data_IF_454910134827
#
_entry.id   IF_454910134827
#
_cell.length_a   1.000
_cell.length_b   1.000
_cell.length_c   1.000
_cell.angle_alpha   90.00
_cell.angle_beta   90.00
_cell.angle_gamma   90.00
#
_symmetry.space_group_name_H-M   'P 1'
#
loop_
_entity.id
_entity.type
_entity.pdbx_description
1 polymer ?
#
# COMPACT_ATOMS: atom_id res chain seq x y z
N UNK A 1 8.98 -61.45 -56.34
CA UNK A 1 7.62 -61.62 -55.25
C UNK A 1 7.43 -60.12 -54.39
N UNK A 2 5.84 -59.97 -54.26
CA UNK A 2 5.23 -59.14 -53.05
C UNK A 2 5.13 -57.74 -53.13
N UNK A 3 4.47 -57.56 -54.05
CA UNK A 3 3.25 -55.98 -53.82
C UNK A 3 3.01 -55.93 -52.78
N UNK A 4 2.70 -54.74 -51.88
CA UNK A 4 1.74 -54.76 -51.59
C UNK A 4 1.05 -53.26 -51.43
N UNK A 5 0.38 -52.90 -52.78
CA UNK A 5 -0.63 -51.66 -53.23
C UNK A 5 -1.55 -52.39 -51.81
N UNK A 6 -2.87 -50.88 -51.39
CA UNK A 6 -2.93 -49.95 -52.40
C UNK A 6 -3.67 -49.18 -51.21
N UNK A 7 -4.09 -47.40 -51.74
CA UNK A 7 -5.64 -46.80 -51.52
C UNK A 7 -5.85 -45.92 -50.55
N UNK A 8 -6.37 -45.26 -50.27
CA UNK A 8 -7.26 -44.22 -49.69
C UNK A 8 -6.98 -42.55 -50.37
N UNK A 9 -7.76 -41.93 -51.58
CA UNK A 9 -8.02 -40.35 -51.11
C UNK A 9 -7.20 -39.52 -51.59
N UNK A 10 -6.97 -38.97 -53.07
CA UNK A 10 -7.82 -38.80 -53.83
C UNK A 10 -8.82 -37.23 -53.46
N UNK A 11 -8.26 -36.34 -54.15
CA UNK A 11 -8.96 -34.81 -54.03
C UNK A 11 -8.24 -33.65 -52.92
N UNK A 12 -7.50 -33.19 -53.19
CA UNK A 12 -7.74 -31.85 -53.98
C UNK A 12 -9.25 -30.72 -53.77
N UNK A 13 -8.90 -30.23 -52.79
CA UNK A 13 -9.26 -28.66 -52.94
C UNK A 13 -8.72 -27.89 -51.95
N UNK A 14 -8.23 -26.73 -51.48
CA UNK A 14 -8.07 -25.06 -51.32
C UNK A 14 -8.95 -25.34 -49.87
N UNK A 15 -8.05 -24.62 -49.01
CA UNK A 15 -8.40 -23.63 -48.03
C UNK A 15 -7.50 -22.52 -48.33
N UNK A 16 -7.89 -21.67 -48.96
CA UNK A 16 -6.92 -20.36 -48.98
C UNK A 16 -7.54 -19.73 -47.42
N UNK A 17 -6.56 -18.95 -46.55
CA UNK A 17 -6.59 -18.05 -45.28
C UNK A 17 -6.96 -18.64 -43.85
N UNK A 18 -6.20 -18.48 -43.29
CA UNK A 18 -5.56 -17.43 -42.64
C UNK A 18 -4.37 -17.23 -42.21
N UNK A 19 -3.39 -16.88 -42.15
CA UNK A 19 -1.91 -15.98 -41.52
C UNK A 19 -2.53 -15.45 -40.41
N UNK A 20 -3.07 -16.50 -39.15
CA UNK A 20 -3.20 -15.70 -38.20
C UNK A 20 -1.46 -15.55 -37.50
N UNK A 21 -1.23 -14.45 -37.66
CA UNK A 21 0.07 -13.47 -36.93
C UNK A 21 -0.63 -13.82 -35.00
N UNK A 22 0.10 -14.73 -35.14
CA UNK A 22 0.27 -15.49 -34.00
C UNK A 22 2.10 -13.91 -33.50
N UNK A 23 1.33 -12.83 -33.19
CA UNK A 23 2.44 -12.00 -33.36
C UNK A 23 1.59 -11.06 -32.79
N UNK A 24 0.36 -10.88 -31.95
CA UNK A 24 -0.74 -10.04 -31.45
C UNK A 24 -1.49 -10.40 -30.21
N UNK A 25 -1.13 -11.48 -29.01
CA UNK A 25 -1.89 -11.75 -28.00
C UNK A 25 -1.39 -12.00 -26.99
N UNK A 26 -0.56 -11.34 -26.77
CA UNK A 26 0.51 -11.23 -25.19
C UNK A 26 0.93 -9.59 -25.01
N UNK A 27 -0.22 -8.87 -25.10
CA UNK A 27 -0.93 -8.35 -23.89
C UNK A 27 -0.79 -8.85 -22.60
N UNK A 28 0.48 -9.43 -22.72
CA UNK A 28 0.08 -9.23 -21.04
C UNK A 28 0.55 -8.01 -19.96
N UNK A 29 -0.57 -7.79 -19.58
CA UNK A 29 -0.55 -6.86 -18.65
C UNK A 29 0.45 -7.64 -17.37
N UNK A 30 1.35 -7.10 -17.51
CA UNK A 30 2.32 -7.42 -16.42
C UNK A 30 1.90 -6.29 -15.36
N UNK A 31 0.69 -6.59 -14.07
CA UNK A 31 0.78 -6.07 -12.90
C UNK A 31 1.05 -6.58 -11.84
N UNK A 32 1.61 -5.93 -11.24
CA UNK A 32 2.50 -5.42 -11.05
C UNK A 32 3.77 -6.39 -9.60
N UNK A 33 4.32 -6.75 -10.53
CA UNK A 33 6.08 -7.10 -9.72
C UNK A 33 6.87 -5.60 -9.10
N UNK A 34 6.85 -4.98 -10.02
CA UNK A 34 7.52 -3.96 -9.36
C UNK A 34 7.08 -3.01 -8.33
N UNK A 35 5.30 -2.66 -7.40
CA UNK A 35 5.36 -2.35 -6.32
C UNK A 35 5.70 -3.08 -5.38
N UNK A 36 6.05 -4.57 -5.49
CA UNK A 36 6.88 -5.15 -4.25
C UNK A 36 7.85 -5.08 -4.02
N UNK A 37 9.03 -4.66 -5.06
CA UNK A 37 10.75 -4.22 -4.81
C UNK A 37 10.14 -3.09 -4.23
N UNK A 38 9.79 -2.04 -4.77
CA UNK A 38 9.43 -0.89 -4.10
C UNK A 38 9.42 -0.57 -2.75
N UNK A 39 8.42 -1.68 -2.39
CA UNK A 39 8.05 -1.88 -0.92
C UNK A 39 9.47 -2.05 0.26
N UNK A 40 10.26 -3.20 -0.64
CA UNK A 40 11.31 -3.78 -0.30
C UNK A 40 12.34 -2.19 0.24
N UNK A 41 12.64 -1.55 -0.94
CA UNK A 41 13.40 -0.37 -1.32
C UNK A 41 13.30 0.88 -0.26
N UNK A 42 11.80 0.92 -0.03
CA UNK A 42 11.31 1.56 1.15
C UNK A 42 11.63 1.26 2.20
N UNK A 43 11.39 -0.01 2.27
CA UNK A 43 11.64 -0.18 4.07
C UNK A 43 13.66 -0.26 4.80
N UNK A 44 14.57 -0.99 3.08
CA UNK A 44 15.64 -0.76 3.15
C UNK A 44 15.70 1.30 3.27
N UNK A 45 15.72 1.84 2.69
CA UNK A 45 15.53 3.61 2.72
C UNK A 45 15.09 3.71 4.05
N UNK A 46 14.40 3.84 4.72
CA UNK A 46 13.79 3.64 6.14
C UNK A 46 14.90 3.17 7.42
N UNK A 47 15.98 2.63 7.00
CA UNK A 47 17.24 2.09 7.10
C UNK A 47 17.01 0.72 8.20
N UNK A 48 16.03 -0.02 8.02
CA UNK A 48 15.64 -1.29 8.41
C UNK A 48 16.12 -2.31 7.27
N UNK A 49 16.76 -3.29 8.03
CA UNK A 49 17.36 -4.50 7.89
C UNK A 49 16.11 -5.21 7.09
N UNK A 50 15.42 -5.61 5.97
CA UNK A 50 14.75 -6.68 5.46
C UNK A 50 15.23 -7.76 5.84
N UNK A 51 14.75 -8.88 6.54
CA UNK A 51 15.53 -10.34 6.76
C UNK A 51 15.02 -11.11 5.51
N UNK A 52 15.75 -11.84 4.90
CA UNK A 52 15.67 -12.85 3.85
C UNK A 52 14.30 -13.49 3.75
N UNK A 53 13.79 -13.93 4.98
CA UNK A 53 12.40 -14.46 5.35
C UNK A 53 11.34 -13.19 5.11
N UNK A 54 11.81 -11.71 5.55
CA UNK A 54 10.59 -11.27 5.26
C UNK A 54 10.54 -10.63 3.69
N UNK A 55 11.70 -10.34 3.10
CA UNK A 55 11.69 -10.30 1.24
C UNK A 55 10.85 -11.59 0.60
N UNK A 56 11.37 -12.41 0.96
CA UNK A 56 10.56 -13.85 0.62
C UNK A 56 9.17 -13.70 1.02
N UNK A 57 8.59 -13.20 1.77
CA UNK A 57 7.46 -12.98 1.88
C UNK A 57 6.87 -11.85 1.40
N UNK A 58 7.56 -10.67 1.23
CA UNK A 58 7.06 -10.19 1.07
C UNK A 58 6.83 -10.28 -0.89
N UNK A 59 8.00 -10.63 -1.72
CA UNK A 59 7.96 -11.75 -3.01
C UNK A 59 7.13 -12.22 -3.42
N UNK A 60 6.56 -13.11 -2.33
CA UNK A 60 5.89 -14.45 -2.50
C UNK A 60 4.12 -13.88 -2.28
N UNK A 61 4.07 -12.29 -1.79
CA UNK A 61 2.58 -11.55 -1.94
C UNK A 61 1.72 -11.53 -2.95
N UNK A 62 0.52 -12.26 -2.93
CA UNK A 62 0.24 -11.33 -3.96
C UNK A 62 -0.78 -9.96 -3.70
N UNK A 63 -1.56 -8.77 -4.49
CA UNK A 63 -1.48 -7.93 -4.25
C UNK A 63 -2.85 -8.03 -3.23
N UNK A 64 -3.67 -9.22 -3.20
CA UNK A 64 -4.56 -8.90 -2.35
C UNK A 64 -3.99 -9.43 -0.58
N UNK A 65 -3.05 -10.15 -0.72
CA UNK A 65 -2.12 -10.65 1.30
C UNK A 65 -1.15 -9.66 1.10
N UNK A 66 -0.93 -8.29 0.21
CA UNK A 66 0.03 -7.36 0.58
C UNK A 66 -0.05 -6.59 1.54
N UNK A 67 -0.87 -6.06 2.16
CA UNK A 67 -1.49 -5.48 3.06
C UNK A 67 -1.20 -5.94 4.43
N UNK A 68 -1.41 -7.51 4.42
CA UNK A 68 -1.30 -8.27 5.72
C UNK A 68 0.16 -8.71 6.09
N UNK A 69 1.07 -8.73 4.63
CA UNK A 69 2.38 -8.84 4.61
C UNK A 69 3.28 -7.94 5.46
N UNK A 70 2.50 -6.78 4.68
CA UNK A 70 2.84 -5.32 4.82
C UNK A 70 3.00 -4.73 6.35
N UNK A 71 1.67 -5.43 6.75
CA UNK A 71 1.49 -5.01 8.38
C UNK A 71 2.35 -5.77 9.51
N UNK A 72 2.49 -7.24 9.05
CA UNK A 72 3.38 -8.23 9.55
C UNK A 72 5.25 -7.44 9.84
N UNK A 73 5.68 -7.30 8.44
CA UNK A 73 6.56 -6.81 8.67
C UNK A 73 6.85 -5.66 9.15
N UNK A 74 6.20 -4.73 8.64
CA UNK A 74 6.24 -2.91 9.64
C UNK A 74 6.40 -3.16 10.85
N UNK A 75 5.10 -3.80 11.43
CA UNK A 75 5.20 -4.11 12.99
C UNK A 75 6.42 -4.65 13.47
N UNK A 76 6.92 -5.66 12.91
CA UNK A 76 8.16 -6.68 13.49
C UNK A 76 9.26 -5.38 13.39
N UNK A 77 9.72 -4.71 12.19
CA UNK A 77 10.91 -4.05 11.70
C UNK A 77 10.62 -2.22 13.22
N UNK A 78 9.70 -2.06 12.97
CA UNK A 78 9.51 -1.25 13.74
C UNK A 78 9.66 -1.49 15.11
N UNK A 79 8.94 -2.59 15.67
CA UNK A 79 9.21 -3.41 17.23
C UNK A 79 10.08 -3.32 17.62
N UNK A 80 11.54 -3.45 16.52
CA UNK A 80 12.77 -3.43 16.88
C UNK A 80 13.56 -1.83 17.39
N UNK A 81 13.20 -0.96 16.15
CA UNK A 81 13.60 -0.02 16.37
C UNK A 81 12.34 1.40 16.24
N UNK A 82 11.61 1.44 17.33
CA UNK A 82 10.51 2.27 17.50
C UNK A 82 10.33 3.51 17.05
N UNK A 83 11.57 4.16 16.97
CA UNK A 83 12.15 5.59 16.29
C UNK A 83 12.24 5.74 14.93
N UNK A 84 12.21 4.52 14.23
CA UNK A 84 11.97 4.43 12.70
C UNK A 84 11.23 4.19 12.40
N UNK A 85 9.26 4.55 12.80
CA UNK A 85 8.12 3.98 12.41
C UNK A 85 7.79 5.49 11.57
N UNK A 86 7.81 6.39 11.73
CA UNK A 86 7.40 7.88 10.90
C UNK A 86 8.36 7.50 9.75
N UNK A 87 9.77 6.76 9.52
CA UNK A 87 10.32 7.13 8.24
C UNK A 87 9.72 6.33 7.36
N UNK A 88 9.49 4.66 8.27
CA UNK A 88 8.24 3.50 7.41
C UNK A 88 7.18 3.96 6.87
N UNK A 89 6.58 4.74 7.46
CA UNK A 89 5.54 5.11 6.99
C UNK A 89 5.53 6.04 5.63
N UNK A 90 6.08 6.81 5.88
CA UNK A 90 6.87 7.41 5.38
C UNK A 90 7.06 7.12 3.76
N UNK A 91 8.54 6.48 3.86
CA UNK A 91 8.69 5.53 2.87
C UNK A 91 7.62 4.78 1.84
N UNK A 92 7.16 3.97 2.56
CA UNK A 92 6.18 2.93 1.70
C UNK A 92 5.26 3.83 1.40
N UNK A 93 4.70 4.85 1.95
CA UNK A 93 3.48 6.11 1.41
C UNK A 93 3.82 6.76 0.06
N UNK A 94 5.39 7.38 0.13
CA UNK A 94 5.50 7.28 -1.05
C UNK A 94 6.19 6.36 -1.96
N UNK A 95 6.89 5.39 -2.06
CA UNK A 95 7.02 4.08 -2.68
C UNK A 95 5.61 3.63 -3.16
N UNK A 96 4.53 3.43 -2.16
CA UNK A 96 3.15 2.61 -2.75
C UNK A 96 2.27 3.20 -2.05
N UNK A 97 1.82 4.18 -2.52
CA UNK A 97 0.70 5.04 -2.26
C UNK A 97 -0.49 4.24 -2.16
N UNK A 98 -0.73 3.09 -2.85
CA UNK A 98 -1.86 1.76 -1.82
C UNK A 98 -1.51 1.40 -0.63
N UNK A 99 -0.55 1.53 -0.23
CA UNK A 99 -0.03 1.02 1.53
C UNK A 99 -0.11 2.05 2.56
N UNK A 100 -0.26 3.22 2.18
CA UNK A 100 -0.34 4.54 3.15
C UNK A 100 -0.82 4.06 4.17
N UNK A 101 -1.76 3.99 4.27
CA UNK A 101 -2.75 3.76 5.61
C UNK A 101 -2.40 2.62 6.13
N UNK A 102 -2.40 1.45 6.00
CA UNK A 102 -1.61 0.05 6.20
C UNK A 102 -0.01 0.58 6.96
N UNK A 103 0.78 0.97 6.14
CA UNK A 103 1.82 1.30 6.76
C UNK A 103 1.96 2.27 7.66
N UNK A 104 1.22 3.46 7.95
CA UNK A 104 0.67 4.03 9.11
C UNK A 104 0.05 3.46 10.14
N UNK A 105 -0.85 2.69 10.14
CA UNK A 105 -1.28 1.47 11.02
C UNK A 105 -0.60 0.77 11.68
N UNK A 106 0.56 0.01 10.86
CA UNK A 106 1.39 -0.66 11.70
C UNK A 106 2.69 -0.28 11.69
N UNK A 107 2.54 0.84 11.34
CA UNK A 107 3.58 1.53 12.33
C UNK A 107 3.41 2.24 13.43
N UNK A 108 2.37 2.81 13.82
CA UNK A 108 1.88 3.37 15.02
C UNK A 108 1.11 2.23 15.88
N UNK A 109 1.18 1.32 15.46
CA UNK A 109 0.29 -0.14 16.60
C UNK A 109 1.80 -0.77 16.75
N UNK A 110 2.90 -0.52 16.71
CA UNK A 110 4.72 -1.36 16.78
C UNK A 110 5.14 0.23 17.52
N UNK A 111 4.67 1.03 17.20
CA UNK A 111 5.32 2.51 18.18
C UNK A 111 3.97 3.65 18.46
N UNK A 112 3.34 3.34 19.26
CA UNK A 112 2.45 4.16 19.33
C UNK A 112 2.11 5.61 20.06
N UNK A 113 3.78 6.11 20.62
CA UNK A 113 3.83 7.17 20.78
C UNK A 113 4.37 8.22 20.14
N UNK A 114 4.59 7.29 19.07
CA UNK A 114 4.92 8.32 17.32
C UNK A 114 3.77 8.51 16.44
N UNK A 115 2.17 7.84 16.86
CA UNK A 115 1.14 8.35 16.38
C UNK A 115 1.27 9.30 15.38
N UNK A 116 1.33 10.67 15.99
CA UNK A 116 1.48 12.13 15.57
C UNK A 116 2.61 12.10 14.19
N UNK A 117 3.79 11.68 14.81
CA UNK A 117 4.77 11.99 13.79
C UNK A 117 4.63 10.56 12.61
N UNK A 118 3.90 9.51 12.84
CA UNK A 118 3.78 8.35 11.53
C UNK A 118 2.79 9.47 10.81
N UNK A 119 2.02 9.78 11.42
CA UNK A 119 0.71 10.22 10.54
C UNK A 119 1.21 11.34 9.93
N UNK A 120 1.79 12.62 10.35
CA UNK A 120 2.88 13.56 9.33
C UNK A 120 2.99 13.13 8.08
N UNK A 121 4.01 12.14 8.51
CA UNK A 121 4.68 11.54 7.39
C UNK A 121 4.32 11.05 6.50
N UNK A 122 3.53 9.88 6.52
CA UNK A 122 2.60 9.36 5.72
C UNK A 122 1.90 10.58 5.14
N UNK A 123 0.88 11.13 5.67
CA UNK A 123 0.27 12.32 5.20
C UNK A 123 1.01 13.21 4.05
N UNK A 124 2.20 13.77 4.16
CA UNK A 124 2.84 14.54 4.03
C UNK A 124 3.63 13.90 2.44
N UNK A 125 3.33 12.66 2.36
CA UNK A 125 3.76 11.76 1.31
C UNK A 125 2.28 11.60 0.51
N UNK A 126 1.64 11.64 1.21
CA UNK A 126 0.43 11.61 0.50
C UNK A 126 -0.84 12.10 1.20
N UNK A 127 -0.78 13.20 0.56
CA UNK A 127 -1.87 13.82 1.09
C UNK A 127 -3.23 13.64 0.64
N UNK A 128 -3.13 13.29 -0.89
CA UNK A 128 -5.09 12.62 -1.37
C UNK A 128 -5.17 11.41 -0.10
N UNK A 129 -4.77 10.95 0.88
CA UNK A 129 -4.90 9.86 1.52
C UNK A 129 -5.18 10.24 3.00
N UNK A 130 -4.87 11.57 3.35
CA UNK A 130 -4.38 12.17 4.98
C UNK A 130 -6.06 11.87 5.77
N UNK A 131 -7.12 11.95 5.11
CA UNK A 131 -8.85 11.24 5.57
C UNK A 131 -8.43 9.92 6.02
N UNK A 132 -7.92 9.40 5.23
CA UNK A 132 -8.05 7.80 5.90
C UNK A 132 -7.04 7.21 6.33
N UNK A 133 -5.39 7.99 6.42
CA UNK A 133 -4.78 7.59 7.26
C UNK A 133 -5.20 7.83 8.92
N UNK A 134 -5.32 9.72 9.01
CA UNK A 134 -5.80 9.98 9.99
C UNK A 134 -6.71 9.56 10.80
N UNK A 135 -7.97 9.31 10.02
CA UNK A 135 -9.00 8.01 10.34
C UNK A 135 -8.84 7.00 11.20
N UNK A 136 -7.77 6.14 10.29
CA UNK A 136 -7.12 4.86 10.96
C UNK A 136 -6.08 4.60 12.38
N UNK A 137 -5.41 5.85 11.93
CA UNK A 137 -4.32 5.86 13.02
C UNK A 137 -5.38 6.44 14.61
N UNK A 138 -6.27 7.77 14.39
CA UNK A 138 -7.28 7.36 15.21
C UNK A 138 -8.17 6.64 16.00
N UNK A 139 -8.40 5.23 15.44
CA UNK A 139 -8.77 3.89 15.73
C UNK A 139 -7.74 3.56 16.56
N UNK A 140 -6.10 3.27 16.08
CA UNK A 140 -5.32 2.26 16.57
C UNK A 140 -4.88 3.19 18.13
N UNK A 141 -4.82 4.52 17.96
CA UNK A 141 -4.67 5.34 19.22
C UNK A 141 -5.43 6.03 19.28
N UNK A 142 -6.80 6.18 20.24
CA UNK A 142 -7.88 7.04 20.49
C UNK A 142 -7.21 8.00 20.97
N UNK A 143 -6.40 7.75 22.29
CA UNK A 143 -6.15 9.13 22.63
C UNK A 143 -5.57 10.23 22.20
N UNK A 144 -4.82 9.63 21.32
CA UNK A 144 -4.29 11.00 20.43
C UNK A 144 -4.60 11.43 19.16
N UNK A 145 -6.49 11.41 19.12
CA UNK A 145 -7.36 11.24 18.05
C UNK A 145 -6.99 12.88 17.58
N UNK A 146 -7.29 13.72 18.56
CA UNK A 146 -7.50 15.60 18.46
C UNK A 146 -5.49 16.05 17.79
N UNK A 147 -4.74 15.57 18.10
CA UNK A 147 -2.95 15.44 17.78
C UNK A 147 -3.11 14.92 16.70
N UNK A 148 -3.15 13.76 16.25
CA UNK A 148 -3.36 13.08 15.04
C UNK A 148 -4.35 13.84 13.86
N UNK A 149 -6.04 14.20 14.38
CA UNK A 149 -6.39 15.22 13.53
C UNK A 149 -5.96 16.49 13.12
N UNK A 150 -4.91 17.07 14.07
CA UNK A 150 -4.29 18.89 13.58
C UNK A 150 -3.14 18.09 12.61
N UNK A 151 -2.10 17.25 13.14
CA UNK A 151 -1.10 16.68 12.48
C UNK A 151 -1.34 16.28 10.80
N UNK A 152 -2.33 15.78 10.58
CA UNK A 152 -3.31 15.08 8.92
C UNK A 152 -3.72 16.55 8.72
N UNK A 153 -4.23 17.53 9.25
CA UNK A 153 -4.88 18.61 8.77
C UNK A 153 -3.89 19.51 8.13
N UNK A 154 -3.06 19.95 8.87
CA UNK A 154 -1.34 20.46 8.75
C UNK A 154 -1.01 20.51 7.68
N UNK A 155 -0.15 18.65 7.56
CA UNK A 155 0.19 18.32 6.48
C UNK A 155 -0.76 18.38 5.37
N UNK A 156 -1.82 18.33 5.48
CA UNK A 156 -3.01 18.11 3.97
C UNK A 156 -3.93 19.54 4.21
N UNK A 157 -3.78 20.60 4.01
CA UNK A 157 -4.43 21.76 4.75
C UNK A 157 -5.85 21.63 3.44
N UNK A 158 -6.03 21.49 2.23
CA UNK A 158 -6.79 21.27 1.17
C UNK A 158 -7.44 19.89 1.60
N UNK A 159 -6.88 18.84 2.53
CA UNK A 159 -8.00 17.87 3.23
C UNK A 159 -8.54 17.83 4.00
N UNK A 160 -8.26 19.14 5.07
CA UNK A 160 -8.96 18.97 6.52
C UNK A 160 -10.45 18.88 6.55
N UNK A 161 -11.55 19.27 6.12
CA UNK A 161 -13.06 18.95 6.38
C UNK A 161 -12.96 17.67 6.27
N UNK A 162 -12.48 16.75 5.39
CA UNK A 162 -12.13 15.02 5.18
C UNK A 162 -11.67 14.42 6.22
N UNK A 163 -10.45 14.89 6.64
CA UNK A 163 -9.63 14.65 7.57
C UNK A 163 -10.37 15.11 9.40
N UNK A 164 -11.20 15.95 9.76
CA UNK A 164 -11.88 16.41 10.48
C UNK A 164 -13.19 15.51 10.48
N UNK A 165 -13.63 15.15 9.54
CA UNK A 165 -15.21 14.12 9.61
C UNK A 165 -15.06 12.77 9.66
N UNK A 166 -13.42 12.08 8.94
CA UNK A 166 -13.40 10.44 9.57
C UNK A 166 -12.48 10.75 10.45
N UNK A 167 -11.82 11.30 11.48
CA UNK A 167 -11.27 11.09 12.84
C UNK A 167 -13.11 11.37 13.53
N UNK A 168 -13.62 12.52 13.67
CA UNK A 168 -14.71 12.30 14.18
C UNK A 168 -15.51 11.80 14.42
N UNK A 169 -15.79 10.84 13.31
CA UNK A 169 -16.01 9.51 12.93
C UNK A 169 -15.83 8.45 14.05
N UNK A 170 -14.76 8.40 14.13
CA UNK A 170 -14.10 7.62 15.26
C UNK A 170 -13.75 7.82 16.61
N UNK A 171 -14.32 9.16 16.77
CA UNK A 171 -13.88 9.67 18.49
C UNK A 171 -14.87 10.91 18.43
N UNK A 172 -16.06 10.17 18.57
CA UNK A 172 -17.29 11.30 18.48
C UNK A 172 -17.50 12.22 19.81
N UNK A 173 -17.14 11.59 21.01
CA UNK A 173 -17.18 11.93 22.20
C UNK A 173 -15.96 13.52 21.73
N UNK A 174 -15.09 13.65 21.27
CA UNK A 174 -13.94 14.37 20.70
C UNK A 174 -14.08 15.18 20.12
N UNK A 175 -15.70 15.35 19.36
CA UNK A 175 -15.89 15.66 18.18
C UNK A 175 -15.35 17.81 18.01
N UNK A 176 -15.63 17.91 19.31
CA UNK A 176 -16.02 19.43 19.30
C UNK A 176 -14.38 20.32 19.75
N UNK A 177 -13.89 19.03 20.27
CA UNK A 177 -11.97 19.26 20.62
C UNK A 177 -11.55 19.56 19.39
N UNK A 178 -11.48 18.27 18.17
CA UNK A 178 -10.87 17.98 16.77
C UNK A 178 -11.49 19.30 16.08
N UNK A 179 -12.78 19.86 16.08
CA UNK A 179 -12.80 20.59 15.53
C UNK A 179 -12.08 22.35 15.92
N UNK A 180 -12.10 22.51 16.63
CA UNK A 180 -11.59 23.66 17.61
C UNK A 180 -10.29 23.61 17.43
N UNK A 181 -9.20 22.48 17.64
CA UNK A 181 -7.74 22.05 17.69
C UNK A 181 -7.38 22.67 16.20
N UNK A 182 -8.07 21.57 15.04
CA UNK A 182 -7.78 21.97 13.68
C UNK A 182 -7.84 23.22 13.14
N UNK A 183 -9.27 24.21 13.67
CA UNK A 183 -9.41 25.42 13.16
C UNK A 183 -8.25 26.19 14.08
N UNK A 184 -7.22 26.20 15.05
CA UNK A 184 -6.61 26.95 15.80
C UNK A 184 -5.47 27.07 14.64
N UNK A 185 -4.71 25.65 14.28
CA UNK A 185 -4.03 24.94 13.79
C UNK A 185 -3.71 25.47 12.40
N UNK A 186 -4.79 25.84 11.69
CA UNK A 186 -5.00 26.76 10.50
C UNK A 186 -4.94 27.65 10.11
#
# INVERSE_FOLDING_TARGET
MNRVHSVGGKWLARIQAIGFSLAFALTLVAMPAMAIQDVIDALEEAGLEVSEEDRDEILEATPETLSIVMGRVVNRAVGINPEAAPDVARNIANAVPEQAQTAAVAATRAAPAQAVEVTTAAVESNPDRAAAIAGAVSVEVPEAAVEVAVAAATAAPEREAEVRSAVRGNAPTRSQEIDAAVEEAL
#
